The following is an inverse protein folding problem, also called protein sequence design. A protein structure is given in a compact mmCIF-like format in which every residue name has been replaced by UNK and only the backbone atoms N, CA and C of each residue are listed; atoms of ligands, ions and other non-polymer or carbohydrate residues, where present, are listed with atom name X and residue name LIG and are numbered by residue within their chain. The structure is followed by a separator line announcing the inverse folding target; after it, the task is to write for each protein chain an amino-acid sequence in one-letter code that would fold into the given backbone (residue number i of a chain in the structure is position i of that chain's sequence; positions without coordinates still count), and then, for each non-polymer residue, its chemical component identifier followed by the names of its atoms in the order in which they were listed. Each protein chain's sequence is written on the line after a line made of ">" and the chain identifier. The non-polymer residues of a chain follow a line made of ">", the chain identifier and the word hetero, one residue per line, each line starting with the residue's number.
data_IF_439656957545
#
_entry.id   IF_439656957545
#
_cell.length_a   1.000
_cell.length_b   1.000
_cell.length_c   1.000
_cell.angle_alpha   90.00
_cell.angle_beta   90.00
_cell.angle_gamma   90.00
#
_symmetry.space_group_name_H-M   'P 1'
#
loop_
_entity.id
_entity.type
_entity.pdbx_description
1 polymer ?
#
# COMPACT_ATOMS: atom_id res chain seq x y z
N UNK A 1 7.22 13.48 16.95
CA UNK A 1 5.80 13.73 15.64
C UNK A 1 4.88 13.00 15.52
N UNK A 2 3.69 12.84 15.88
CA UNK A 2 2.99 11.74 15.84
C UNK A 2 2.13 11.63 13.76
N UNK A 3 3.08 10.76 12.85
CA UNK A 3 2.39 10.80 11.63
C UNK A 3 0.93 10.52 11.82
N UNK A 4 -0.34 11.41 11.17
CA UNK A 4 -1.23 11.32 10.73
C UNK A 4 -1.60 10.02 9.59
N UNK A 5 -2.47 9.00 9.95
CA UNK A 5 -2.65 8.25 8.24
C UNK A 5 -4.13 8.98 7.63
N UNK A 6 -4.01 9.52 6.39
CA UNK A 6 -5.79 9.71 5.99
C UNK A 6 -5.69 7.94 4.98
N UNK A 7 -7.20 8.07 4.74
CA UNK A 7 -7.28 7.77 3.42
C UNK A 7 -8.40 7.94 2.35
N UNK A 8 -8.33 8.23 1.59
CA UNK A 8 -9.35 8.79 0.32
C UNK A 8 -10.56 7.91 0.57
N UNK A 9 -11.92 8.29 0.39
CA UNK A 9 -12.94 7.75 0.02
C UNK A 9 -12.98 6.31 -1.33
N UNK A 10 -12.23 6.32 -2.09
CA UNK A 10 -11.76 5.23 -2.82
C UNK A 10 -10.83 4.54 -2.36
N UNK A 11 -9.89 4.65 -1.46
CA UNK A 11 -9.35 3.35 -0.65
C UNK A 11 -9.94 2.36 0.21
N UNK A 12 -11.17 3.50 0.71
CA UNK A 12 -12.25 3.37 1.82
C UNK A 12 -12.91 2.04 1.62
N UNK A 13 -13.37 2.50 0.47
CA UNK A 13 -14.29 1.77 -0.51
C UNK A 13 -14.02 0.15 -1.12
N UNK A 14 -12.61 0.42 -1.87
CA UNK A 14 -11.59 -0.72 -1.97
C UNK A 14 -11.30 -1.88 -1.09
N UNK A 15 -11.09 -1.50 -0.15
CA UNK A 15 -10.53 -2.27 1.42
C UNK A 15 -12.03 -2.82 2.05
N UNK A 16 -13.12 -2.23 1.74
CA UNK A 16 -14.04 -2.96 2.24
C UNK A 16 -14.41 -3.85 1.40
N UNK A 17 -14.40 -3.88 -0.06
CA UNK A 17 -14.40 -4.85 -1.35
C UNK A 17 -13.39 -5.83 -0.85
N UNK A 18 -12.49 -5.44 -0.60
CA UNK A 18 -11.38 -6.84 -0.49
C UNK A 18 -11.54 -7.66 0.20
N UNK A 19 -12.09 -6.92 1.60
CA UNK A 19 -12.69 -7.71 3.19
C UNK A 19 -13.50 -8.64 2.88
N UNK A 20 -14.28 -8.49 1.73
CA UNK A 20 -15.67 -9.16 1.80
C UNK A 20 -15.39 -10.01 1.04
N UNK A 21 -13.88 -10.41 0.14
CA UNK A 21 -13.38 -11.18 -0.86
C UNK A 21 -12.49 -12.08 -0.27
N UNK A 22 -12.04 -11.78 1.31
CA UNK A 22 -11.60 -12.78 2.29
C UNK A 22 -10.06 -12.35 2.15
N UNK A 23 -9.44 -11.11 1.71
CA UNK A 23 -8.15 -10.82 1.33
C UNK A 23 -7.79 -10.19 2.86
N UNK A 24 -6.45 -10.10 3.55
CA UNK A 24 -5.84 -10.37 4.58
C UNK A 24 -5.49 -9.53 4.76
N UNK A 25 -6.99 -8.54 4.50
CA UNK A 25 -6.53 -6.86 5.26
C UNK A 25 -5.76 -6.27 6.16
N UNK A 26 -5.68 -7.15 7.11
CA UNK A 26 -5.65 -7.03 8.92
C UNK A 26 -3.96 -6.64 8.41
N UNK A 27 -3.30 -7.60 7.57
CA UNK A 27 -1.23 -7.04 7.41
C UNK A 27 -1.35 -5.82 6.64
N UNK A 28 -2.11 -4.57 6.18
CA UNK A 28 -2.17 -3.64 6.35
C UNK A 28 -1.72 -2.80 7.52
N UNK A 29 -2.02 -3.06 8.72
CA UNK A 29 -1.78 -2.39 10.17
C UNK A 29 0.03 -2.69 10.11
N UNK A 30 0.76 -3.75 10.29
CA UNK A 30 2.31 -3.61 10.43
C UNK A 30 2.63 -3.40 9.20
N UNK A 31 2.05 -3.52 8.20
CA UNK A 31 3.25 -2.92 6.60
C UNK A 31 3.00 -0.60 6.91
N UNK A 32 1.80 -0.27 7.46
CA UNK A 32 1.51 1.35 7.51
C UNK A 32 2.65 1.29 8.80
N UNK A 33 2.51 0.47 9.88
CA UNK A 33 3.61 0.58 10.73
C UNK A 33 5.17 0.95 10.56
N UNK A 34 5.50 -0.05 9.93
CA UNK A 34 6.87 -0.13 8.71
C UNK A 34 7.11 1.07 8.29
N UNK A 35 6.20 1.40 7.54
CA UNK A 35 6.43 2.76 6.77
C UNK A 35 6.37 4.40 7.58
N UNK A 36 5.35 4.17 8.62
CA UNK A 36 5.85 5.22 9.63
C UNK A 36 7.18 5.31 10.29
N UNK A 37 7.61 4.08 10.46
CA UNK A 37 9.10 3.86 11.22
C UNK A 37 10.12 3.75 10.25
N UNK A 38 9.74 4.01 9.09
CA UNK A 38 10.85 3.77 8.33
C UNK A 38 11.81 2.46 8.37
N UNK A 39 11.07 1.40 8.94
CA UNK A 39 11.86 -0.10 8.76
C UNK A 39 11.78 -0.46 7.55
N UNK A 40 13.24 -0.48 7.45
CA UNK A 40 14.09 -0.73 5.80
C UNK A 40 13.87 -2.60 5.81
N UNK A 41 13.80 -3.35 6.61
CA UNK A 41 13.96 -4.54 6.36
C UNK A 41 12.36 -4.96 5.63
N UNK A 42 11.58 -4.78 6.36
CA UNK A 42 9.60 -4.61 6.30
C UNK A 42 9.39 -3.84 4.60
N UNK A 43 10.09 -2.52 4.85
CA UNK A 43 10.18 -2.56 3.45
C UNK A 43 10.39 -2.58 2.43
N UNK A 44 11.40 -3.19 2.18
CA UNK A 44 11.82 -4.32 1.38
C UNK A 44 11.33 -4.95 1.22
N UNK A 45 11.17 -6.05 2.33
CA UNK A 45 10.02 -7.47 2.35
C UNK A 45 8.69 -6.86 1.28
N UNK A 46 8.34 -6.05 1.34
CA UNK A 46 6.74 -5.60 1.15
C UNK A 46 7.23 -5.02 -0.38
N UNK A 47 8.17 -4.55 -0.61
CA UNK A 47 8.31 -3.96 -2.30
C UNK A 47 8.38 -2.94 -2.37
N UNK A 48 8.53 -2.30 -1.25
CA UNK A 48 7.83 -0.80 -1.20
C UNK A 48 8.86 0.28 -1.68
N UNK A 49 8.38 1.32 -2.56
CA UNK A 49 8.95 1.82 -3.96
C UNK A 49 8.41 3.19 -4.60
N UNK A 50 8.91 4.20 -4.65
CA UNK A 50 8.48 5.10 -5.44
C UNK A 50 7.66 5.06 -7.02
N UNK A 51 7.13 5.45 -7.38
CA UNK A 51 6.22 5.35 -8.61
C UNK A 51 6.90 6.54 -9.37
N UNK A 52 7.11 6.23 -10.53
CA UNK A 52 8.01 6.91 -11.70
C UNK A 52 6.82 7.49 -12.63
N UNK A 53 7.25 8.72 -13.50
CA UNK A 53 6.29 8.84 -14.51
C UNK A 53 5.48 10.12 -13.92
N UNK A 54 3.89 10.66 -14.18
CA UNK A 54 2.78 11.05 -13.97
C UNK A 54 2.45 11.32 -12.39
N UNK A 55 3.25 9.75 -11.46
CA UNK A 55 3.01 9.44 -10.56
C UNK A 55 4.45 9.49 -9.80
N UNK A 56 5.00 10.68 -10.15
CA UNK A 56 6.08 10.57 -9.23
C UNK A 56 5.40 11.64 -7.81
N UNK A 57 6.69 11.45 -6.99
CA UNK A 57 5.90 11.27 -5.40
C UNK A 57 4.78 10.96 -4.44
N UNK A 58 4.45 10.06 -5.28
CA UNK A 58 3.90 8.42 -4.88
C UNK A 58 4.73 7.05 -4.40
N UNK A 59 4.06 6.86 -3.68
CA UNK A 59 4.45 5.38 -3.76
C UNK A 59 3.86 3.70 -3.26
N UNK A 60 4.20 2.99 -3.90
CA UNK A 60 3.61 2.08 -3.64
C UNK A 60 4.03 0.65 -2.95
N UNK A 61 3.41 -0.16 -2.21
CA UNK A 61 3.68 -1.54 -1.78
C UNK A 61 2.81 -2.52 -2.05
N UNK A 62 3.65 -3.90 -1.76
CA UNK A 62 2.54 -5.08 -1.74
C UNK A 62 2.06 -5.83 -0.48
N UNK A 63 1.09 -5.84 -0.22
CA UNK A 63 0.77 -6.24 1.39
C UNK A 63 1.20 -7.54 1.71
N UNK A 64 0.19 -8.07 0.43
CA UNK A 64 0.57 -9.72 0.24
C UNK A 64 2.36 -10.38 0.72
N UNK A 65 2.95 -9.58 0.93
CA UNK A 65 4.37 -10.02 0.95
C UNK A 65 4.98 -10.09 2.51
N UNK A 66 4.09 -8.98 3.40
CA UNK A 66 4.13 -9.43 5.00
C UNK A 66 3.93 -10.53 4.96
N UNK A 67 2.94 -11.06 4.99
CA UNK A 67 2.80 -12.62 5.51
C UNK A 67 2.93 -13.98 4.64
N UNK A 68 3.44 -13.65 3.41
CA UNK A 68 3.77 -14.62 2.04
C UNK A 68 2.60 -15.29 2.00
N UNK A 69 1.36 -14.62 1.11
CA UNK A 69 0.30 -15.28 1.08
C UNK A 69 0.10 -16.31 -0.28
N UNK A 70 1.32 -15.85 -1.05
CA UNK A 70 1.29 -16.83 -2.18
C UNK A 70 0.61 -15.63 -3.15
N UNK A 71 1.51 -16.29 -4.79
CA UNK A 71 1.25 -15.83 -5.85
C UNK A 71 0.09 -15.12 -6.11
N UNK A 72 -1.38 -16.00 -5.81
CA UNK A 72 -2.70 -15.10 -6.04
C UNK A 72 -2.87 -13.80 -5.71
N UNK A 73 -2.26 -13.40 -4.34
CA UNK A 73 -2.68 -11.66 -3.68
C UNK A 73 -1.05 -10.93 -4.51
N UNK A 74 -0.25 -11.23 -5.08
CA UNK A 74 0.50 -10.71 -5.65
C UNK A 74 0.23 -8.74 -6.62
N UNK A 75 -0.37 -9.18 -7.38
CA UNK A 75 -1.95 -7.74 -7.55
C UNK A 75 -2.34 -6.91 -6.90
N UNK A 76 -2.34 -7.49 -5.15
CA UNK A 76 -2.89 -6.18 -4.59
C UNK A 76 -1.58 -5.38 -4.01
N UNK A 77 -1.73 -4.71 -4.37
CA UNK A 77 -0.56 -2.64 -4.30
C UNK A 77 -1.81 -2.10 -3.49
N UNK A 78 -0.82 -1.13 -2.69
CA UNK A 78 -1.82 -0.09 -2.13
C UNK A 78 -0.45 0.85 -2.49
N UNK A 79 -1.01 1.79 -2.76
CA UNK A 79 -0.38 3.24 -3.20
C UNK A 79 -0.82 4.06 -2.04
N UNK A 80 0.31 5.14 -1.83
CA UNK A 80 0.34 6.04 -0.89
C UNK A 80 1.12 7.41 -1.25
N UNK A 81 1.02 8.42 -0.66
CA UNK A 81 1.73 9.28 -0.84
C UNK A 81 2.12 9.65 0.84
N UNK A 82 3.76 10.30 1.06
CA UNK A 82 3.91 10.98 1.98
C UNK A 82 3.59 12.63 1.98
N UNK A 83 2.93 13.12 2.87
CA UNK A 83 3.02 15.03 2.65
C UNK A 83 2.90 15.53 3.60
N UNK A 84 4.52 16.02 4.54
CA UNK A 84 4.58 16.50 5.28
C UNK A 84 4.12 15.32 6.95
N UNK A 85 3.84 15.20 7.51
CA UNK A 85 3.24 14.59 9.08
C UNK A 85 2.07 13.58 8.42
N UNK A 86 1.81 13.39 7.19
CA UNK A 86 0.61 13.15 6.75
C UNK A 86 0.66 11.91 5.80
N UNK A 87 0.40 10.38 6.27
CA UNK A 87 0.68 9.37 5.22
C UNK A 87 -0.94 9.52 4.38
N UNK A 88 -0.57 9.54 3.52
CA UNK A 88 -2.41 9.87 2.63
C UNK A 88 -1.93 8.32 1.73
N UNK A 89 -3.86 7.79 2.07
CA UNK A 89 -3.71 5.87 1.54
C UNK A 89 -4.70 6.43 0.42
N UNK A 90 -4.00 6.12 -0.94
CA UNK A 90 -5.07 6.40 -1.93
C UNK A 90 -5.89 5.64 -2.87
N UNK A 91 -4.80 4.57 -3.27
CA UNK A 91 -5.78 3.30 -3.84
C UNK A 91 -5.37 2.57 -3.31
N UNK A 92 -6.62 0.76 -4.26
CA UNK A 92 -5.95 -0.02 -3.52
C UNK A 92 -6.26 -0.94 -5.61
N UNK A 93 -5.36 -1.15 -5.92
CA UNK A 93 -5.24 -2.57 -7.08
C UNK A 93 -5.35 -4.31 -6.57
N UNK A 94 -6.01 -4.58 -7.72
CA UNK A 94 -5.96 -6.07 -7.53
C UNK A 94 -5.73 -6.67 -8.85
N UNK A 95 -4.98 -6.26 -9.99
CA UNK A 95 -4.67 -5.87 -11.56
C UNK A 95 -3.48 -5.77 -12.09
N UNK A 96 -3.74 -6.39 -13.22
CA UNK A 96 -2.35 -5.87 -14.07
C UNK A 96 -1.78 -4.30 -13.66
N UNK A 97 -0.15 -4.11 -13.29
CA UNK A 97 0.48 -2.96 -12.77
C UNK A 97 0.66 -2.00 -14.09
N UNK A 98 -0.34 -2.16 -15.17
CA UNK A 98 0.23 -1.22 -16.32
C UNK A 98 -0.29 0.40 -15.77
N UNK A 99 -1.31 0.40 -14.86
CA UNK A 99 -1.85 1.91 -14.63
C UNK A 99 -0.99 2.56 -13.39
N UNK A 100 0.32 1.85 -13.40
CA UNK A 100 1.22 2.63 -12.33
C UNK A 100 2.84 2.57 -12.74
N UNK A 101 2.83 2.81 -14.13
CA UNK A 101 3.99 2.31 -14.90
C UNK A 101 4.28 3.60 -16.39
N UNK A 102 2.79 4.11 -16.30
CA UNK A 102 3.07 5.70 -16.99
C UNK A 102 2.58 6.83 -16.78
#
# INVERSE_FOLDING_TARGET
>A
MKMKIKATKAFERELKRLNKKQYPIKVLKPCLAAIIAQDRQTLKQIKDHALQGKWHGYREFHPARYGSYGKQYDGWIVVYKLDHEELVLLLVTTGPHEILTQ
#
